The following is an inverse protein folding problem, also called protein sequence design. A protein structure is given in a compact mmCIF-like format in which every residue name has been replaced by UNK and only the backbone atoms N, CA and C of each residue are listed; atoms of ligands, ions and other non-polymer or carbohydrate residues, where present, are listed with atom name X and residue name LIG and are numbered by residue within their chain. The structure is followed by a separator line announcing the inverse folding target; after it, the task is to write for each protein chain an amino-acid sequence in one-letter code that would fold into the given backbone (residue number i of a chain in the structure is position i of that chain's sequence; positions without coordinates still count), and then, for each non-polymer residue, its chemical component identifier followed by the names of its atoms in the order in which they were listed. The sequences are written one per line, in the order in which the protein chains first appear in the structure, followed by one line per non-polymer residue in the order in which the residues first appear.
data_IF_417705112468
#
_entry.id   IF_417705112468
#
_cell.length_a   1.000
_cell.length_b   1.000
_cell.length_c   1.000
_cell.angle_alpha   90.00
_cell.angle_beta   90.00
_cell.angle_gamma   90.00
#
_symmetry.space_group_name_H-M   'P 1'
#
loop_
_entity.id
_entity.type
_entity.pdbx_description
1 polymer ?
#
# COMPACT_ATOMS: atom_id res chain seq x y z
N UNK A 1 18.59 36.63 24.90
CA UNK A 1 17.92 36.12 23.48
C UNK A 1 18.86 34.74 23.51
N UNK A 2 19.51 34.36 23.82
CA UNK A 2 20.25 32.95 23.24
C UNK A 2 20.03 31.71 24.20
N UNK A 3 19.78 31.78 25.21
CA UNK A 3 18.75 31.07 26.40
C UNK A 3 17.65 30.77 26.14
N UNK A 4 16.47 32.06 25.75
CA UNK A 4 15.28 31.72 25.10
C UNK A 4 15.13 30.76 23.97
N UNK A 5 15.99 30.95 23.28
CA UNK A 5 15.77 30.60 22.00
C UNK A 5 16.39 28.80 21.78
N UNK A 6 17.44 28.71 22.84
CA UNK A 6 17.44 27.30 22.93
C UNK A 6 16.51 26.57 24.20
N UNK A 7 15.90 27.16 24.55
CA UNK A 7 15.10 26.71 25.54
C UNK A 7 14.06 26.30 24.40
N UNK A 8 13.31 26.96 23.53
CA UNK A 8 12.57 26.87 22.77
C UNK A 8 12.61 25.82 21.91
N UNK A 9 13.88 25.65 21.40
CA UNK A 9 13.82 24.54 20.38
C UNK A 9 13.80 23.35 21.20
N UNK A 10 14.43 23.40 22.70
CA UNK A 10 14.12 21.98 23.29
C UNK A 10 12.63 21.67 23.63
N UNK A 11 11.87 22.36 23.64
CA UNK A 11 10.81 22.21 23.61
C UNK A 11 9.84 21.77 22.91
N UNK A 12 10.19 22.36 21.39
CA UNK A 12 10.00 21.59 19.71
C UNK A 12 10.27 20.02 19.86
N UNK A 13 11.70 19.98 20.20
CA UNK A 13 12.14 18.59 19.98
C UNK A 13 11.73 17.78 21.01
N UNK A 14 11.50 17.83 22.23
CA UNK A 14 10.76 17.12 23.03
C UNK A 14 9.01 17.24 22.51
N UNK A 15 8.49 18.06 22.04
CA UNK A 15 7.05 18.01 21.54
C UNK A 15 6.84 16.95 20.61
N UNK A 16 7.83 16.81 19.16
CA UNK A 16 8.28 16.10 18.12
C UNK A 16 8.81 14.66 18.87
N UNK A 17 9.00 14.34 19.57
CA UNK A 17 9.19 13.00 20.09
C UNK A 17 8.43 12.23 20.78
N UNK A 18 7.90 13.36 21.47
CA UNK A 18 6.48 12.77 22.16
C UNK A 18 5.14 12.53 20.71
N UNK A 19 5.30 13.27 19.82
CA UNK A 19 4.27 13.32 19.03
C UNK A 19 4.87 11.92 18.53
N UNK A 20 6.30 11.37 17.69
CA UNK A 20 6.54 10.54 17.09
C UNK A 20 6.08 8.88 17.99
N UNK A 21 5.65 8.98 18.98
CA UNK A 21 5.13 7.94 20.25
C UNK A 21 3.86 8.03 20.21
N UNK A 22 3.34 9.09 20.02
CA UNK A 22 1.16 8.99 20.71
C UNK A 22 1.04 8.82 19.08
N UNK A 23 1.48 9.47 18.16
CA UNK A 23 0.50 9.03 16.91
C UNK A 23 0.37 7.91 16.06
N UNK A 24 1.16 7.10 16.29
CA UNK A 24 1.14 5.62 15.90
C UNK A 24 0.02 4.80 16.43
N UNK A 25 -0.33 5.19 17.76
CA UNK A 25 -1.36 4.81 18.28
C UNK A 25 -2.75 5.65 18.14
N UNK A 26 -2.76 6.88 18.14
CA UNK A 26 -3.88 8.00 17.75
C UNK A 26 -4.54 7.54 16.23
N UNK A 27 -3.30 6.72 15.49
CA UNK A 27 -3.90 6.22 13.93
C UNK A 27 -4.16 5.05 13.78
N UNK A 28 -4.10 4.30 14.96
CA UNK A 28 -3.96 2.80 15.38
C UNK A 28 -3.35 1.86 14.20
N UNK A 29 -2.13 2.63 13.83
CA UNK A 29 -1.01 1.77 13.37
C UNK A 29 -0.96 0.73 13.64
N UNK A 30 -0.50 -0.22 14.43
CA UNK A 30 -0.22 -1.24 15.18
C UNK A 30 -0.95 -2.46 14.47
N UNK A 31 -2.26 -2.31 14.56
CA UNK A 31 -3.63 -2.57 13.97
C UNK A 31 -4.08 -3.02 12.69
N UNK A 32 -3.74 -1.60 12.11
CA UNK A 32 -3.71 -1.77 10.80
C UNK A 32 -2.35 -2.28 10.14
N UNK A 33 -1.10 -2.22 10.34
CA UNK A 33 -0.16 -2.96 9.99
C UNK A 33 -0.13 -4.63 10.04
N UNK A 34 -0.95 -5.21 11.35
CA UNK A 34 -1.29 -6.31 11.61
C UNK A 34 -2.21 -6.57 10.93
N UNK A 35 -2.85 -6.36 10.32
CA UNK A 35 -4.27 -6.37 9.74
C UNK A 35 -3.96 -6.65 8.33
N UNK A 36 -3.11 -5.74 7.36
CA UNK A 36 -2.20 -5.79 6.11
C UNK A 36 -1.60 -6.81 6.06
N UNK A 37 -0.59 -7.21 6.82
CA UNK A 37 0.14 -8.37 7.35
C UNK A 37 -0.65 -9.66 7.13
N UNK A 38 -1.76 -9.75 7.72
CA UNK A 38 -2.62 -10.82 7.70
C UNK A 38 -3.44 -10.47 6.62
N UNK A 39 -3.58 -9.80 5.63
CA UNK A 39 -4.62 -9.81 4.53
C UNK A 39 -3.60 -10.22 3.24
N UNK A 40 -2.37 -9.59 3.63
CA UNK A 40 -0.78 -10.21 1.91
C UNK A 40 -0.88 -11.52 2.29
N UNK A 41 -0.79 -12.13 3.58
CA UNK A 41 -0.75 -13.69 3.98
C UNK A 41 -2.09 -14.27 3.38
N UNK A 42 -3.48 -13.55 3.30
CA UNK A 42 -4.17 -14.34 2.81
C UNK A 42 -4.87 -14.50 1.57
N UNK A 43 -4.24 -13.23 0.46
CA UNK A 43 -4.05 -13.20 -0.65
C UNK A 43 -3.04 -14.27 -1.33
N UNK A 44 -1.69 -14.11 -0.52
CA UNK A 44 -0.74 -14.79 -1.13
C UNK A 44 -1.27 -16.18 -1.85
N UNK A 45 -1.82 -17.43 -1.49
CA UNK A 45 -2.13 -18.70 -2.83
C UNK A 45 -3.42 -17.89 -3.92
N UNK A 46 -3.66 -16.76 -3.75
CA UNK A 46 -4.29 -16.56 -5.03
C UNK A 46 -3.52 -15.49 -5.96
N UNK A 47 -2.73 -14.45 -5.36
CA UNK A 47 -2.28 -13.31 -5.98
C UNK A 47 -0.51 -13.95 -5.88
N UNK A 48 -0.05 -14.88 -7.12
CA UNK A 48 1.05 -15.72 -7.54
C UNK A 48 1.06 -15.44 -8.38
N UNK A 49 2.66 -15.94 -8.99
CA UNK A 49 3.39 -15.77 -10.69
C UNK A 49 2.40 -17.16 -11.07
N UNK A 50 2.32 -18.46 -10.51
CA UNK A 50 1.92 -19.55 -10.76
C UNK A 50 0.24 -18.96 -11.68
N UNK A 51 -0.47 -18.77 -10.61
CA UNK A 51 -1.98 -18.54 -10.68
C UNK A 51 -2.04 -17.05 -12.29
N UNK A 52 -1.07 -16.51 -11.81
CA UNK A 52 -1.36 -14.83 -12.89
C UNK A 52 -0.50 -15.80 -14.13
N UNK A 53 -0.19 -16.78 -14.06
CA UNK A 53 0.30 -17.54 -15.43
C UNK A 53 -0.44 -18.41 -16.04
N UNK A 54 -1.29 -19.04 -14.94
CA UNK A 54 -2.50 -19.75 -15.50
C UNK A 54 -3.62 -19.10 -16.17
N UNK A 55 -3.82 -17.79 -15.48
CA UNK A 55 -4.96 -16.65 -15.80
C UNK A 55 -4.50 -16.15 -17.34
N UNK A 56 -3.40 -15.78 -17.93
CA UNK A 56 -2.65 -15.30 -18.69
C UNK A 56 -3.27 -16.35 -20.08
N UNK A 57 -2.64 -18.15 -19.69
CA UNK A 57 -3.57 -18.90 -20.61
C UNK A 57 -4.49 -19.27 -20.92
N UNK A 58 -5.72 -19.26 -20.00
CA UNK A 58 -6.99 -19.26 -20.08
C UNK A 58 -7.89 -18.19 -20.74
N UNK A 59 -6.98 -17.03 -20.92
CA UNK A 59 -7.96 -15.86 -21.26
C UNK A 59 -6.99 -16.09 -22.78
N UNK A 60 -5.94 -16.31 -22.93
CA UNK A 60 -5.58 -16.29 -24.32
C UNK A 60 -6.50 -17.47 -25.02
N UNK A 61 -6.56 -19.03 -24.15
CA UNK A 61 -7.28 -19.98 -24.46
C UNK A 61 -9.03 -19.01 -25.33
N UNK A 62 -9.34 -18.46 -24.31
CA UNK A 62 -10.99 -18.28 -24.65
C UNK A 62 -11.00 -17.23 -25.56
N UNK A 63 -9.64 -16.32 -26.03
CA UNK A 63 -9.48 -15.53 -26.96
C UNK A 63 -9.33 -16.51 -28.20
N UNK A 64 -8.95 -16.99 -28.49
CA UNK A 64 -8.53 -17.87 -29.41
C UNK A 64 -9.96 -18.40 -29.65
N UNK A 65 -10.43 -18.96 -29.13
CA UNK A 65 -12.40 -19.66 -29.06
C UNK A 65 -13.15 -18.69 -29.90
N UNK A 66 -12.88 -16.97 -29.53
CA UNK A 66 -13.69 -15.99 -29.54
C UNK A 66 -12.94 -15.38 -31.12
N UNK A 67 -11.82 -15.72 -31.59
CA UNK A 67 -11.40 -15.24 -32.92
C UNK A 67 -11.72 -16.54 -34.15
N UNK A 68 -11.88 -17.89 -33.48
CA UNK A 68 -12.45 -19.12 -34.50
C UNK A 68 -13.78 -19.01 -34.82
N UNK A 69 -14.73 -18.29 -33.54
CA UNK A 69 -16.20 -18.10 -33.76
C UNK A 69 -16.70 -16.91 -34.96
N UNK A 70 -15.61 -15.91 -35.05
CA UNK A 70 -15.52 -14.81 -35.56
C UNK A 70 -15.10 -15.66 -37.48
N UNK A 71 -14.49 -16.70 -37.44
CA UNK A 71 -14.15 -16.82 -37.99
C UNK A 71 -15.03 -18.03 -38.92
N UNK A 72 -15.49 -19.04 -38.24
CA UNK A 72 -16.37 -19.77 -38.31
C UNK A 72 -17.86 -19.26 -38.65
N UNK A 73 -18.09 -18.35 -38.20
CA UNK A 73 -19.62 -17.89 -38.62
C UNK A 73 -19.74 -17.26 -40.51
N UNK A 74 -18.77 -16.43 -40.81
CA UNK A 74 -18.60 -16.16 -41.93
C UNK A 74 -18.69 -17.43 -42.81
N UNK A 75 -18.10 -18.21 -42.58
CA UNK A 75 -17.89 -19.72 -43.71
C UNK A 75 -19.05 -20.63 -43.58
N UNK A 76 -19.75 -20.43 -42.30
CA UNK A 76 -21.10 -20.71 -41.91
C UNK A 76 -22.16 -20.36 -42.84
N UNK A 77 -22.15 -18.88 -43.27
CA UNK A 77 -23.00 -17.94 -43.75
C UNK A 77 -22.75 -18.21 -45.22
N UNK A 78 -21.46 -18.80 -45.92
CA UNK A 78 -21.16 -18.84 -47.06
C UNK A 78 -21.52 -20.24 -47.45
N UNK A 79 -21.81 -21.05 -47.11
CA UNK A 79 -22.48 -22.47 -46.53
C UNK A 79 -23.67 -22.35 -46.94
N UNK A 80 -24.16 -21.54 -46.28
CA UNK A 80 -26.28 -21.34 -46.37
C UNK A 80 -26.47 -20.58 -47.48
N UNK A 81 -25.25 -20.29 -48.56
CA UNK A 81 -25.71 -19.14 -49.52
C UNK A 81 -26.08 -17.67 -49.15
N UNK A 82 -25.97 -17.54 -47.98
CA UNK A 82 -26.10 -15.98 -47.24
C UNK A 82 -25.08 -14.70 -47.05
N UNK A 83 -25.29 -13.95 -47.37
CA UNK A 83 -24.32 -13.02 -47.33
C UNK A 83 -23.91 -12.95 -45.37
N UNK A 84 -23.06 -12.00 -45.05
CA UNK A 84 -22.33 -12.31 -43.38
C UNK A 84 -23.49 -10.72 -43.23
N UNK A 85 -24.44 -9.78 -43.49
CA UNK A 85 -25.16 -9.63 -43.32
C UNK A 85 -26.61 -9.84 -43.01
N UNK A 86 -26.86 -11.01 -43.83
CA UNK A 86 -27.87 -11.50 -43.45
C UNK A 86 -27.69 -12.26 -42.48
N UNK A 87 -26.48 -13.47 -42.55
CA UNK A 87 -26.42 -14.29 -41.56
C UNK A 87 -26.44 -13.14 -40.30
N UNK A 88 -26.45 -11.68 -39.89
CA UNK A 88 -25.89 -11.22 -38.71
C UNK A 88 -27.48 -10.54 -38.37
N UNK A 89 -28.13 -10.27 -39.60
CA UNK A 89 -29.73 -10.11 -39.22
C UNK A 89 -30.28 -10.67 -39.02
N UNK A 90 -30.42 -12.18 -39.42
CA UNK A 90 -30.50 -13.83 -38.90
C UNK A 90 -30.87 -14.20 -37.34
N UNK A 91 -29.53 -13.86 -37.31
CA UNK A 91 -28.80 -13.89 -35.58
C UNK A 91 -29.41 -12.87 -35.20
N UNK A 92 -29.88 -11.69 -34.98
CA UNK A 92 -30.31 -10.69 -34.46
C UNK A 92 -31.83 -11.03 -34.15
N UNK A 93 -32.42 -10.97 -35.28
CA UNK A 93 -34.10 -11.89 -35.11
C UNK A 93 -34.76 -13.12 -35.16
N UNK A 94 -33.92 -13.94 -35.07
CA UNK A 94 -34.14 -15.02 -34.74
C UNK A 94 -33.50 -15.52 -33.43
N UNK A 95 -31.95 -15.16 -33.06
CA UNK A 95 -31.61 -15.69 -32.10
C UNK A 95 -30.65 -14.84 -31.14
N UNK A 96 -31.45 -13.84 -30.47
CA UNK A 96 -31.38 -12.72 -30.06
C UNK A 96 -30.33 -12.81 -28.85
N UNK A 97 -30.70 -13.98 -28.03
CA UNK A 97 -29.85 -14.11 -26.87
C UNK A 97 -28.01 -14.27 -27.26
N UNK A 98 -27.92 -15.00 -28.98
CA UNK A 98 -26.55 -15.44 -29.41
C UNK A 98 -26.24 -13.93 -29.82
N UNK A 99 -26.62 -13.36 -30.36
CA UNK A 99 -25.93 -11.55 -30.65
C UNK A 99 -25.80 -11.40 -29.36
N UNK A 100 -26.41 -10.97 -28.39
CA UNK A 100 -26.27 -10.54 -27.09
C UNK A 100 -25.19 -10.92 -26.74
N UNK A 101 -24.86 -12.28 -27.07
CA UNK A 101 -24.22 -13.44 -26.04
C UNK A 101 -22.66 -12.65 -27.00
N UNK A 102 -22.42 -12.94 -28.03
CA UNK A 102 -21.47 -12.50 -29.00
C UNK A 102 -20.68 -11.34 -28.56
N UNK A 103 -21.55 -10.00 -28.14
CA UNK A 103 -20.70 -8.79 -27.51
C UNK A 103 -20.72 -8.83 -26.48
N UNK A 104 -21.38 -9.56 -25.44
CA UNK A 104 -20.46 -9.65 -23.83
C UNK A 104 -19.64 -10.51 -23.88
N UNK A 105 -19.88 -11.63 -24.88
CA UNK A 105 -18.41 -12.72 -24.74
C UNK A 105 -16.93 -11.02 -25.16
N UNK A 106 -17.13 -10.73 -26.00
CA UNK A 106 -15.98 -9.74 -26.10
C UNK A 106 -15.49 -8.67 -25.39
N UNK A 107 -16.65 -7.67 -24.24
CA UNK A 107 -16.87 -7.05 -23.80
C UNK A 107 -15.91 -7.99 -22.20
N UNK A 108 -16.48 -9.21 -22.04
CA UNK A 108 -15.69 -9.98 -20.61
C UNK A 108 -13.94 -10.40 -21.18
N UNK A 109 -14.01 -10.38 -22.17
CA UNK A 109 -12.82 -10.66 -23.26
C UNK A 109 -11.77 -9.46 -22.75
N UNK A 110 -12.45 -8.49 -23.30
CA UNK A 110 -11.47 -7.45 -22.76
C UNK A 110 -11.00 -6.64 -21.48
N UNK A 111 -12.19 -7.36 -20.97
CA UNK A 111 -11.74 -6.57 -19.24
C UNK A 111 -10.80 -7.90 -18.55
N UNK A 112 -11.28 -8.94 -18.57
CA UNK A 112 -10.75 -10.01 -18.07
C UNK A 112 -8.97 -10.24 -18.77
N UNK A 113 -8.41 -9.81 -20.11
CA UNK A 113 -7.30 -9.45 -20.70
C UNK A 113 -6.65 -8.49 -19.82
N UNK A 114 -7.74 -7.36 -19.67
CA UNK A 114 -6.79 -5.75 -19.11
C UNK A 114 -6.44 -6.41 -17.54
N UNK A 115 -7.28 -6.91 -16.71
CA UNK A 115 -7.67 -7.45 -15.58
C UNK A 115 -6.33 -8.76 -14.72
N UNK A 116 -6.04 -9.31 -16.05
CA UNK A 116 -4.99 -10.50 -15.76
C UNK A 116 -3.68 -9.97 -16.02
N UNK A 117 -3.67 -8.98 -17.43
CA UNK A 117 -2.34 -8.04 -17.28
C UNK A 117 -2.05 -7.27 -15.96
N UNK A 118 -3.22 -6.34 -15.31
CA UNK A 118 -2.74 -5.91 -14.65
C UNK A 118 -1.91 -6.88 -13.20
N UNK A 119 -2.86 -8.13 -12.83
CA UNK A 119 -2.63 -9.11 -12.07
C UNK A 119 -0.97 -9.17 -12.25
N UNK A 120 -0.03 -9.59 -13.83
CA UNK A 120 0.91 -10.53 -14.60
C UNK A 120 1.74 -9.21 -13.71
N UNK A 121 1.27 -8.09 -14.49
CA UNK A 121 2.37 -6.89 -14.61
C UNK A 121 2.95 -6.74 -12.54
N UNK A 122 1.75 -6.71 -11.45
CA UNK A 122 1.57 -6.59 -10.30
C UNK A 122 2.33 -7.52 -9.24
N UNK A 123 2.20 -8.59 -9.50
CA UNK A 123 2.50 -10.13 -9.02
C UNK A 123 3.69 -9.81 -8.19
N UNK A 124 4.72 -9.57 -8.79
CA UNK A 124 5.71 -9.71 -8.75
C UNK A 124 6.45 -8.35 -7.42
N UNK A 125 5.49 -7.33 -7.88
CA UNK A 125 5.32 -6.24 -6.59
C UNK A 125 5.08 -6.60 -5.34
N UNK A 126 3.49 -7.67 -5.06
CA UNK A 126 3.04 -7.80 -4.31
C UNK A 126 3.86 -8.94 -3.65
N UNK A 127 4.68 -9.97 -4.42
CA UNK A 127 5.81 -10.70 -3.67
C UNK A 127 6.66 -9.65 -3.01
N UNK A 128 6.99 -8.56 -3.24
CA UNK A 128 8.40 -7.70 -2.18
C UNK A 128 7.31 -6.87 -1.42
N UNK A 129 6.51 -6.74 -1.58
CA UNK A 129 5.34 -5.93 -0.96
C UNK A 129 5.60 -6.61 0.38
N UNK A 130 4.98 -8.25 0.67
CA UNK A 130 4.63 -9.20 1.60
C UNK A 130 6.22 -9.51 2.39
N UNK A 131 7.16 -9.08 1.60
CA UNK A 131 8.91 -9.36 2.60
C UNK A 131 8.88 -7.94 3.38
N UNK A 132 8.01 -7.05 2.88
CA UNK A 132 8.46 -5.68 3.75
C UNK A 132 8.24 -6.45 5.38
N UNK A 133 8.16 -5.92 6.25
CA UNK A 133 8.29 -5.65 7.98
C UNK A 133 7.36 -4.82 8.45
N UNK A 134 5.86 -4.43 7.60
CA UNK A 134 5.16 -3.69 7.78
C UNK A 134 4.95 -3.86 8.88
N UNK A 135 4.62 -4.45 10.06
CA UNK A 135 3.70 -5.13 10.96
C UNK A 135 4.94 -4.04 12.04
N UNK A 136 6.13 -3.96 11.61
CA UNK A 136 7.00 -3.26 12.72
C UNK A 136 7.63 -2.04 12.60
N UNK A 137 7.04 -1.39 11.56
CA UNK A 137 6.74 0.40 11.36
C UNK A 137 6.73 0.92 12.41
N UNK A 138 5.26 0.29 13.32
CA UNK A 138 4.94 1.60 14.27
C UNK A 138 5.84 1.57 15.24
N UNK A 139 6.75 0.20 15.43
CA UNK A 139 7.77 0.02 16.58
C UNK A 139 8.67 1.33 16.68
N UNK A 140 9.47 1.51 14.99
CA UNK A 140 10.33 2.39 14.61
C UNK A 140 10.02 4.23 14.95
N UNK A 141 8.82 4.18 15.15
CA UNK A 141 8.10 5.33 15.06
C UNK A 141 8.33 5.99 16.69
N UNK A 142 8.42 4.45 17.69
CA UNK A 142 7.94 4.55 19.11
C UNK A 142 9.15 4.68 19.49
N UNK A 143 10.03 3.80 19.07
CA UNK A 143 11.60 3.51 19.24
C UNK A 143 12.84 5.07 19.12
N UNK A 144 12.70 5.69 18.37
CA UNK A 144 12.48 6.83 17.58
C UNK A 144 12.25 8.20 18.66
N UNK A 145 10.96 8.57 18.85
CA UNK A 145 10.12 9.37 19.65
C UNK A 145 10.97 8.91 20.99
N UNK A 146 10.91 7.67 21.69
CA UNK A 146 11.30 7.10 22.73
C UNK A 146 12.80 7.15 23.35
N UNK A 147 14.04 7.38 22.24
CA UNK A 147 15.40 8.01 22.10
C UNK A 147 15.42 9.23 22.38
N UNK A 148 14.72 10.18 21.67
CA UNK A 148 14.56 11.25 21.67
C UNK A 148 14.37 11.99 23.19
N UNK A 149 13.23 11.61 23.53
CA UNK A 149 12.73 11.79 24.77
C UNK A 149 13.53 11.59 26.07
N UNK A 150 13.87 10.65 25.97
CA UNK A 150 15.05 9.64 26.92
C UNK A 150 16.55 10.54 26.51
N UNK A 151 16.79 11.22 26.03
CA UNK A 151 17.86 12.20 25.91
C UNK A 151 17.84 13.21 26.60
N UNK A 152 16.31 13.62 26.16
CA UNK A 152 16.60 14.91 26.77
C UNK A 152 16.24 15.03 28.09
N UNK A 153 14.98 14.42 28.52
CA UNK A 153 15.19 13.89 30.31
C UNK A 153 16.18 13.49 30.56
N UNK A 154 17.29 12.23 29.92
CA UNK A 154 18.77 12.53 30.58
C UNK A 154 19.64 13.73 30.58
N UNK A 155 19.50 14.45 29.96
CA UNK A 155 20.35 15.34 29.96
C UNK A 155 19.58 16.73 31.14
N UNK A 156 18.50 16.75 31.18
CA UNK A 156 17.51 17.75 32.37
C UNK A 156 17.71 17.20 33.74
N UNK A 157 18.61 15.51 34.01
CA UNK A 157 18.79 14.83 35.03
C UNK A 157 20.04 15.28 35.15
N UNK A 158 21.12 15.12 34.26
CA UNK A 158 22.58 14.98 34.49
C UNK A 158 23.07 16.40 34.85
N UNK A 159 21.87 17.44 34.53
CA UNK A 159 21.94 18.74 34.80
C UNK A 159 22.02 19.27 36.42
N UNK A 160 22.54 19.03 36.98
CA UNK A 160 22.45 19.14 38.48
C UNK A 160 23.01 20.72 38.50
N UNK A 161 21.91 21.93 39.18
CA UNK A 161 22.53 23.31 38.95
C UNK A 161 23.66 23.03 40.42
N UNK A 162 24.86 23.03 40.25
CA UNK A 162 25.85 23.44 40.99
C UNK A 162 25.47 24.73 42.37
N UNK A 163 25.10 24.40 43.45
CA UNK A 163 24.68 25.06 44.51
C UNK A 163 25.53 26.03 44.36
N UNK A 164 25.27 27.37 44.84
CA UNK A 164 25.70 28.64 44.21
C UNK A 164 26.87 28.37 45.74
N UNK A 165 28.05 27.98 45.82
CA UNK A 165 28.56 28.20 47.39
C UNK A 165 28.84 29.76 47.71
N UNK A 166 28.07 29.69 48.36
CA UNK A 166 27.54 31.10 49.14
C UNK A 166 29.08 31.39 49.87
N UNK A 167 29.82 32.02 49.62
CA UNK A 167 31.37 32.89 49.73
C UNK A 167 31.42 33.28 51.21
N UNK A 168 31.66 32.90 52.04
CA UNK A 168 31.65 33.03 53.61
C UNK A 168 31.96 34.61 52.92
N UNK A 169 30.81 35.53 53.93
CA UNK A 169 31.60 36.75 54.13
C UNK A 169 32.97 37.31 54.77
N UNK A 170 33.89 38.35 54.11
CA UNK A 170 34.89 38.49 54.87
C UNK A 170 34.98 39.14 56.00
N UNK A 171 35.73 39.09 56.39
CA UNK A 171 35.93 39.19 57.90
C UNK A 171 36.25 41.35 57.93
N UNK A 172 35.07 41.83 58.73
CA UNK A 172 35.39 43.26 58.70
C UNK A 172 37.04 43.53 58.95
N UNK A 173 37.35 44.26 58.29
CA UNK A 173 38.51 44.73 58.80
C UNK A 173 38.73 46.13 60.09
N UNK A 174 39.33 45.59 60.64
CA UNK A 174 39.61 46.45 62.09
C UNK A 174 40.01 47.52 61.86
N UNK A 175 39.14 48.71 62.31
CA UNK A 175 39.39 49.90 62.38
C UNK A 175 40.77 50.62 63.72
N UNK A 176 41.39 50.42 63.20
CA UNK A 176 42.32 51.60 63.90
C UNK A 176 44.15 51.36 63.39
#
# INVERSE_FOLDING_TARGET
MAKFLKAVILIIIFLVGVALIVLPFVYHMPDRTTAADKMMTAFDPIVNTDHATLLQGDVETLSSMAEDTQTLLPALGEQLGMTEAQLNDMLAADYPGLAAGMQKMEEMLTRLSGDTQVITEQVGNFAKAKELPIKWTPWLFVILGGVIVFLLLLRLLLWRPRKKEEKPAAPAAPAA
#
